data_IF_248179245138
#
_entry.id   IF_248179245138
#
_cell.length_a   1.000
_cell.length_b   1.000
_cell.length_c   1.000
_cell.angle_alpha   90.00
_cell.angle_beta   90.00
_cell.angle_gamma   90.00
#
_symmetry.space_group_name_H-M   'P 1'
#
loop_
_entity.id
_entity.type
_entity.pdbx_description
1 polymer ?
#
# COMPACT_ATOMS: atom_id res chain seq x y z
N UNK A 1 -10.60 -4.04 57.74
CA UNK A 1 -11.76 -4.33 57.42
C UNK A 1 -13.45 -3.63 56.60
N UNK A 2 -13.06 -2.62 56.84
CA UNK A 2 -13.80 -1.50 56.49
C UNK A 2 -13.53 -1.61 55.07
N UNK A 3 -12.47 -1.06 54.43
CA UNK A 3 -11.92 -0.96 53.27
C UNK A 3 -12.05 -1.91 52.31
N UNK A 4 -11.91 -3.47 53.27
CA UNK A 4 -12.50 -4.42 51.67
C UNK A 4 -13.83 -4.48 51.67
N UNK A 5 -14.78 -4.15 52.43
CA UNK A 5 -15.95 -4.64 52.45
C UNK A 5 -16.56 -3.41 51.57
N UNK A 6 -15.75 -2.34 51.80
CA UNK A 6 -16.10 -1.21 50.64
C UNK A 6 -15.69 -1.37 49.50
N UNK A 7 -14.76 -2.13 48.72
CA UNK A 7 -14.25 -2.42 47.15
C UNK A 7 -14.65 -3.89 46.82
N UNK A 8 -15.48 -4.63 47.49
CA UNK A 8 -16.13 -5.51 47.39
C UNK A 8 -17.98 -5.18 47.01
N UNK A 9 -18.78 -3.95 48.18
CA UNK A 9 -19.68 -3.65 47.86
C UNK A 9 -19.71 -3.12 46.03
N UNK A 10 -18.54 -2.16 45.44
CA UNK A 10 -18.62 -1.48 44.80
C UNK A 10 -18.34 -2.71 43.27
N UNK A 11 -17.84 -3.87 43.71
CA UNK A 11 -17.58 -4.67 42.68
C UNK A 11 -18.91 -5.53 42.16
N UNK A 12 -19.95 -5.95 43.82
CA UNK A 12 -21.14 -6.41 43.38
C UNK A 12 -21.75 -5.30 42.49
N UNK A 13 -21.83 -4.04 42.52
CA UNK A 13 -23.12 -3.22 42.38
C UNK A 13 -22.82 -2.93 40.59
N UNK A 14 -21.45 -2.92 40.00
CA UNK A 14 -20.91 -2.88 38.62
C UNK A 14 -20.90 -4.42 37.92
N UNK A 15 -21.47 -5.86 38.97
CA UNK A 15 -21.11 -6.40 38.33
C UNK A 15 -22.81 -6.79 38.13
N UNK A 16 -23.45 -6.25 38.49
CA UNK A 16 -25.21 -6.18 38.59
C UNK A 16 -25.30 -5.08 37.54
N UNK A 17 -24.81 -4.20 36.85
CA UNK A 17 -25.00 -3.67 35.57
C UNK A 17 -24.44 -4.03 34.35
N UNK A 18 -23.72 -4.13 35.13
CA UNK A 18 -22.34 -5.08 33.30
C UNK A 18 -23.28 -6.19 33.13
N UNK A 19 -23.47 -7.42 33.86
CA UNK A 19 -23.83 -8.19 33.20
C UNK A 19 -25.90 -8.14 33.14
N UNK A 20 -26.69 -7.89 32.67
CA UNK A 20 -27.50 -7.56 32.30
C UNK A 20 -27.48 -6.64 30.81
N UNK A 21 -26.18 -5.74 30.71
CA UNK A 21 -25.83 -5.19 29.78
C UNK A 21 -24.72 -6.44 28.83
N UNK A 22 -24.57 -6.70 29.27
CA UNK A 22 -23.54 -7.92 28.43
C UNK A 22 -24.71 -9.12 28.30
N UNK A 23 -25.61 -9.55 28.80
CA UNK A 23 -26.36 -10.49 28.26
C UNK A 23 -27.24 -9.68 26.82
N UNK A 24 -27.88 -8.02 27.43
CA UNK A 24 -28.74 -7.88 26.43
C UNK A 24 -27.52 -7.34 24.75
N UNK A 25 -26.12 -7.16 25.06
CA UNK A 25 -25.52 -6.97 23.94
C UNK A 25 -25.42 -8.51 23.34
N UNK A 26 -25.38 -9.80 23.94
CA UNK A 26 -25.28 -11.18 23.83
C UNK A 26 -26.55 -11.32 23.07
N UNK A 27 -27.59 -11.17 23.60
CA UNK A 27 -28.95 -11.22 22.58
C UNK A 27 -29.20 -10.35 21.92
N UNK A 28 -28.94 -9.06 22.12
CA UNK A 28 -29.96 -7.88 20.89
C UNK A 28 -28.81 -7.71 19.60
N UNK A 29 -27.62 -8.55 20.02
CA UNK A 29 -26.53 -8.16 18.80
C UNK A 29 -26.91 -9.42 18.23
N UNK A 30 -26.81 -10.59 18.28
CA UNK A 30 -27.20 -11.41 16.77
C UNK A 30 -28.46 -10.90 16.20
N UNK A 31 -29.86 -10.86 16.93
CA UNK A 31 -30.78 -10.12 16.47
C UNK A 31 -30.66 -8.72 15.53
N UNK A 32 -29.81 -7.98 16.26
CA UNK A 32 -29.74 -6.76 15.13
C UNK A 32 -28.77 -7.23 14.02
N UNK A 33 -27.66 -7.74 14.36
CA UNK A 33 -27.06 -8.61 13.01
C UNK A 33 -27.84 -9.29 11.91
N UNK A 34 -28.79 -9.85 12.39
CA UNK A 34 -29.75 -10.57 11.48
C UNK A 34 -30.86 -9.63 10.89
N UNK A 35 -31.41 -8.60 11.92
CA UNK A 35 -32.59 -7.45 11.47
C UNK A 35 -31.62 -6.80 10.49
N UNK A 36 -30.05 -6.35 10.66
CA UNK A 36 -29.40 -5.20 9.42
C UNK A 36 -29.53 -6.39 8.45
N UNK A 37 -29.01 -7.57 8.53
CA UNK A 37 -28.89 -8.45 7.42
C UNK A 37 -29.81 -8.72 6.12
N UNK A 38 -31.25 -8.95 6.96
CA UNK A 38 -32.25 -8.96 6.05
C UNK A 38 -33.33 -8.18 6.05
N UNK A 39 -33.29 -6.99 6.97
CA UNK A 39 -34.03 -5.70 6.30
C UNK A 39 -33.36 -4.50 5.70
N UNK A 40 -31.97 -4.26 6.03
CA UNK A 40 -31.21 -3.06 5.86
C UNK A 40 -30.38 -3.38 4.40
N UNK A 41 -29.64 -4.72 4.64
CA UNK A 41 -28.90 -5.59 3.55
C UNK A 41 -29.50 -5.11 2.07
N UNK A 42 -30.95 -5.76 2.09
CA UNK A 42 -32.05 -5.79 1.05
C UNK A 42 -32.33 -4.57 0.38
N UNK A 43 -32.36 -3.56 1.09
CA UNK A 43 -32.50 -1.95 0.97
C UNK A 43 -30.78 -1.29 0.06
N UNK A 44 -29.81 -1.48 1.54
CA UNK A 44 -28.34 -1.22 0.86
C UNK A 44 -27.73 -1.61 -0.38
N UNK A 45 -28.68 -2.82 -1.12
CA UNK A 45 -27.89 -3.76 -1.78
C UNK A 45 -28.69 -2.78 -3.20
N UNK A 46 -30.12 -2.55 -2.72
CA UNK A 46 -30.89 -2.11 -3.57
C UNK A 46 -30.61 -0.27 -4.24
N UNK A 47 -30.07 0.00 -3.74
CA UNK A 47 -29.25 1.47 -3.45
C UNK A 47 -27.67 1.33 -4.06
N UNK A 48 -27.07 0.36 -3.54
CA UNK A 48 -25.89 0.18 -4.49
C UNK A 48 -25.74 -0.03 -5.59
N UNK A 49 -26.86 -0.81 -6.12
CA UNK A 49 -27.08 -1.33 -7.51
C UNK A 49 -27.82 -0.20 -8.21
N UNK A 50 -28.46 0.90 -7.79
CA UNK A 50 -28.78 2.16 -8.78
C UNK A 50 -28.35 3.07 -8.85
N UNK A 51 -27.23 3.03 -8.13
CA UNK A 51 -25.76 4.03 -8.02
C UNK A 51 -24.75 3.32 -8.35
N UNK A 52 -24.15 1.76 -9.45
CA UNK A 52 -23.40 1.08 -8.81
C UNK A 52 -22.29 1.54 -9.20
N UNK A 53 -21.91 2.12 -9.91
CA UNK A 53 -21.03 3.77 -10.99
C UNK A 53 -19.96 4.12 -9.51
N UNK A 54 -21.19 5.29 -8.80
CA UNK A 54 -20.76 6.06 -7.91
C UNK A 54 -20.29 5.39 -6.69
N UNK A 55 -21.32 4.16 -5.90
CA UNK A 55 -20.56 3.45 -5.38
C UNK A 55 -19.49 2.87 -5.16
N UNK A 56 -19.27 2.21 -6.14
CA UNK A 56 -17.80 1.89 -6.28
C UNK A 56 -16.76 2.36 -6.86
N UNK A 57 -16.75 3.61 -7.55
CA UNK A 57 -16.01 5.09 -7.19
C UNK A 57 -15.93 5.31 -5.83
N UNK A 58 -16.86 5.59 -4.72
CA UNK A 58 -16.44 5.84 -3.74
C UNK A 58 -15.85 5.06 -2.50
N UNK A 59 -16.34 3.73 -2.97
CA UNK A 59 -15.75 2.31 -2.52
C UNK A 59 -13.76 2.42 -2.90
N UNK A 60 -13.88 2.68 -4.29
CA UNK A 60 -12.68 2.66 -4.43
C UNK A 60 -11.31 3.81 -3.67
N UNK A 61 -12.17 5.02 -3.89
CA UNK A 61 -11.62 6.00 -2.87
C UNK A 61 -10.99 5.57 -1.32
N UNK A 62 -11.89 5.14 -0.80
CA UNK A 62 -11.76 4.80 0.79
C UNK A 62 -11.18 3.33 0.88
N UNK A 63 -10.90 2.60 -0.02
CA UNK A 63 -9.94 1.32 0.06
C UNK A 63 -8.78 2.37 -0.62
N UNK A 64 -8.96 3.04 -1.30
CA UNK A 64 -7.22 3.60 -1.66
C UNK A 64 -6.58 4.18 -0.22
N UNK A 65 -7.10 5.61 -0.07
CA UNK A 65 -6.83 5.87 1.08
C UNK A 65 -6.48 4.91 2.26
N UNK A 66 -7.42 4.01 2.57
CA UNK A 66 -7.31 3.15 3.77
C UNK A 66 -6.24 2.14 3.55
N UNK A 67 -5.55 2.05 2.28
CA UNK A 67 -4.88 1.03 2.02
C UNK A 67 -3.46 2.19 2.16
N UNK A 68 -3.41 3.47 1.43
CA UNK A 68 -2.05 4.14 1.13
C UNK A 68 -1.89 4.41 2.55
N UNK A 69 -2.71 5.24 3.34
CA UNK A 69 -2.18 5.90 4.43
C UNK A 69 -1.60 4.19 5.54
N UNK A 70 -1.59 3.48 5.74
CA UNK A 70 -1.05 2.64 6.54
C UNK A 70 0.04 2.01 5.72
N UNK A 71 -0.03 1.58 4.65
CA UNK A 71 1.68 1.26 3.78
C UNK A 71 2.75 1.95 3.91
N UNK A 72 2.31 3.25 4.14
CA UNK A 72 3.15 4.53 4.14
C UNK A 72 3.46 4.51 5.56
N UNK A 73 2.71 4.25 6.60
CA UNK A 73 3.77 4.09 7.97
C UNK A 73 4.58 2.48 8.08
N UNK A 74 3.83 1.77 7.59
CA UNK A 74 4.66 0.25 7.33
C UNK A 74 5.97 0.43 6.52
N UNK A 75 6.16 1.36 5.71
CA UNK A 75 7.35 1.62 4.94
C UNK A 75 8.34 2.15 5.63
N UNK A 76 7.88 3.61 6.63
CA UNK A 76 8.71 4.21 7.33
C UNK A 76 9.14 3.61 8.46
N UNK A 77 8.43 2.71 9.37
CA UNK A 77 8.86 1.86 10.19
C UNK A 77 9.42 -0.08 9.60
N UNK A 78 9.89 0.16 8.25
CA UNK A 78 10.85 -1.10 8.13
C UNK A 78 12.29 0.07 7.72
N UNK A 79 12.01 1.15 7.12
CA UNK A 79 12.93 2.41 7.15
C UNK A 79 14.06 2.54 7.88
N UNK A 80 13.03 2.40 9.09
CA UNK A 80 13.81 3.20 10.06
C UNK A 80 14.36 1.74 10.58
N UNK A 81 13.58 0.50 10.98
CA UNK A 81 14.53 -0.42 11.25
C UNK A 81 15.71 -0.89 10.43
N UNK A 82 15.64 -1.10 9.20
CA UNK A 82 16.57 -1.63 8.89
C UNK A 82 17.70 -0.67 8.15
N UNK A 83 17.10 0.41 8.37
CA UNK A 83 18.90 1.44 8.40
C UNK A 83 19.33 1.56 9.94
N UNK A 84 19.11 1.24 11.11
CA UNK A 84 19.43 0.93 11.99
C UNK A 84 19.67 -0.13 12.35
N UNK A 85 19.56 -1.72 11.57
CA UNK A 85 20.35 -2.41 11.52
C UNK A 85 21.49 -2.85 10.95
N UNK A 86 21.52 -2.02 9.74
CA UNK A 86 23.27 -1.91 9.11
C UNK A 86 23.77 -1.18 9.49
N UNK A 87 23.28 0.11 10.69
CA UNK A 87 24.23 1.06 11.34
C UNK A 87 24.37 0.12 12.70
N UNK A 88 24.62 -1.24 13.03
CA UNK A 88 24.35 -1.69 13.75
C UNK A 88 23.75 -1.10 15.13
N UNK A 89 22.83 -0.52 14.99
CA UNK A 89 22.00 0.51 16.27
C UNK A 89 20.54 -0.08 16.34
N UNK A 90 20.23 -0.14 18.04
CA UNK A 90 18.42 -0.80 17.67
C UNK A 90 17.55 0.49 17.55
N UNK A 91 16.88 0.22 16.18
CA UNK A 91 15.94 1.44 15.85
C UNK A 91 14.90 1.73 17.01
N UNK A 92 13.51 1.80 16.60
CA UNK A 92 12.51 2.14 17.60
C UNK A 92 12.33 1.16 18.47
N UNK A 93 12.00 0.87 19.85
CA UNK A 93 11.76 -0.42 20.24
C UNK A 93 11.07 -0.35 21.32
N UNK A 94 10.51 0.86 22.00
CA UNK A 94 9.94 1.46 23.13
C UNK A 94 7.72 1.49 23.27
N UNK A 95 7.55 1.56 21.86
CA UNK A 95 5.93 1.81 21.57
C UNK A 95 5.69 0.53 20.76
N UNK A 96 4.88 -0.49 21.37
CA UNK A 96 4.46 -1.73 21.27
C UNK A 96 5.61 -2.84 21.38
N UNK A 97 5.08 -3.84 21.01
CA UNK A 97 6.98 -4.96 20.17
C UNK A 97 7.18 -4.48 18.91
N UNK A 98 8.59 -4.58 19.82
CA UNK A 98 9.56 -3.79 18.71
C UNK A 98 9.84 -2.75 17.81
N UNK A 99 8.83 -1.26 18.84
CA UNK A 99 8.56 -0.24 18.55
C UNK A 99 7.52 -0.07 16.99
N UNK A 100 6.86 -1.11 17.29
CA UNK A 100 5.51 -1.29 15.87
C UNK A 100 4.93 -0.02 15.51
N UNK A 101 4.46 0.43 16.49
CA UNK A 101 3.41 1.69 16.67
C UNK A 101 3.97 3.04 16.35
N UNK A 102 5.52 2.95 16.13
CA UNK A 102 6.28 4.35 16.25
C UNK A 102 6.14 5.26 15.15
N UNK A 103 6.13 4.40 13.97
CA UNK A 103 5.90 5.45 12.94
C UNK A 103 3.99 6.34 12.86
N UNK A 104 3.21 5.24 13.99
CA UNK A 104 1.71 6.18 13.70
C UNK A 104 2.34 6.91 14.87
N UNK A 105 2.85 6.95 15.98
CA UNK A 105 2.68 8.11 17.01
C UNK A 105 3.37 8.96 15.93
N UNK A 106 4.90 8.98 15.46
CA UNK A 106 5.50 9.97 14.83
C UNK A 106 4.51 11.04 13.93
N UNK A 107 3.43 10.20 13.45
CA UNK A 107 2.38 10.87 12.27
C UNK A 107 1.60 11.87 13.15
N UNK A 108 0.80 11.10 14.15
CA UNK A 108 0.32 11.89 15.37
C UNK A 108 1.10 13.63 15.81
N UNK A 109 2.27 12.77 16.35
CA UNK A 109 3.29 14.45 16.62
C UNK A 109 2.73 15.70 15.62
N UNK A 110 3.48 14.89 14.32
CA UNK A 110 3.05 15.93 12.80
C UNK A 110 1.83 16.50 13.02
N UNK A 111 0.95 15.80 12.99
CA UNK A 111 -0.88 16.49 13.13
C UNK A 111 -0.75 17.25 14.41
N UNK A 112 -0.42 17.40 15.54
CA UNK A 112 -0.44 18.03 16.62
C UNK A 112 0.44 19.34 16.49
N UNK A 113 1.12 19.18 15.63
CA UNK A 113 2.48 20.43 15.54
C UNK A 113 1.37 21.78 15.33
N UNK A 114 1.82 22.84 15.45
CA UNK A 114 1.44 24.57 15.26
C UNK A 114 1.24 23.95 13.64
N UNK A 115 0.53 24.63 12.73
CA UNK A 115 0.43 24.91 11.03
C UNK A 115 0.67 26.34 11.14
N UNK A 116 1.95 27.24 10.75
CA UNK A 116 1.81 28.54 10.95
C UNK A 116 2.03 28.53 9.07
N UNK A 117 2.12 29.88 8.28
CA UNK A 117 2.62 30.58 7.49
C UNK A 117 3.47 31.30 7.38
N UNK A 118 4.26 31.68 6.78
CA UNK A 118 5.34 33.01 6.39
C UNK A 118 4.56 33.71 6.38
N UNK A 119 4.75 34.83 6.95
CA UNK A 119 4.04 36.40 6.59
C UNK A 119 4.07 36.68 4.40
N UNK A 120 5.11 37.02 4.12
CA UNK A 120 5.42 36.98 2.90
C UNK A 120 4.77 35.95 1.74
N UNK A 121 4.60 34.62 2.29
CA UNK A 121 3.93 33.62 1.54
C UNK A 121 2.76 33.78 1.12
N UNK A 122 2.69 33.13 -0.35
CA UNK A 122 1.02 33.23 -0.89
C UNK A 122 0.49 32.00 -0.20
N UNK A 123 -0.62 32.54 0.01
CA UNK A 123 -1.73 31.70 1.22
C UNK A 123 -1.94 30.92 0.75
N UNK A 124 -2.82 30.98 -0.34
CA UNK A 124 -3.54 30.00 -1.46
C UNK A 124 -2.90 29.09 -2.02
N UNK A 125 -1.90 29.44 -2.59
CA UNK A 125 -0.92 28.16 -3.65
C UNK A 125 0.14 27.63 -1.96
N UNK A 126 0.58 28.15 -1.29
CA UNK A 126 1.26 27.76 -0.41
C UNK A 126 0.10 25.98 0.76
N UNK A 127 -1.22 26.61 0.77
CA UNK A 127 -2.17 25.73 1.42
C UNK A 127 -2.73 24.32 0.07
N UNK A 128 -2.68 24.76 -1.08
CA UNK A 128 -2.72 24.17 -1.74
C UNK A 128 -1.78 22.98 -2.81
N UNK A 129 -0.49 23.35 -2.44
CA UNK A 129 0.91 22.77 -3.26
C UNK A 129 0.30 21.05 -2.59
N UNK A 130 1.17 21.22 -0.83
CA UNK A 130 1.15 19.97 -0.88
C UNK A 130 -0.10 18.98 -1.21
N UNK A 131 -1.67 19.74 -0.76
CA UNK A 131 -2.58 18.81 -1.46
C UNK A 131 -2.26 18.30 -2.47
N UNK A 132 -1.96 19.60 -3.70
CA UNK A 132 -1.84 18.53 -4.89
C UNK A 132 -0.69 17.62 -4.99
N UNK A 133 0.06 17.72 -4.14
CA UNK A 133 1.57 16.52 -4.22
C UNK A 133 0.43 15.34 -3.84
N UNK A 134 -0.11 15.25 -3.04
CA UNK A 134 -0.52 14.05 -2.41
C UNK A 134 -1.50 13.38 -3.29
N UNK A 135 -2.71 14.41 -3.57
CA UNK A 135 -3.54 14.15 -4.54
C UNK A 135 -3.32 13.06 -5.74
N UNK A 136 -2.24 13.63 -6.13
CA UNK A 136 -1.57 12.99 -7.33
C UNK A 136 -0.72 11.00 -7.11
N UNK A 137 -0.05 11.78 -6.14
CA UNK A 137 0.34 10.28 -5.59
C UNK A 137 -0.95 9.42 -5.17
N UNK A 138 -1.93 9.71 -4.57
CA UNK A 138 -3.04 8.94 -4.42
C UNK A 138 -4.10 8.87 -5.20
N UNK A 139 -4.27 9.20 -6.64
CA UNK A 139 -4.71 9.17 -7.55
C UNK A 139 -3.96 8.20 -8.71
N UNK A 140 -2.90 7.96 -8.36
CA UNK A 140 -2.23 6.59 -9.15
C UNK A 140 -2.66 5.23 -8.30
N UNK A 141 -3.24 4.99 -7.90
CA UNK A 141 -3.40 4.21 -7.23
C UNK A 141 -4.68 3.69 -7.75
N UNK A 142 -5.42 4.02 -8.49
CA UNK A 142 -6.24 4.26 -9.27
C UNK A 142 -6.64 2.96 -10.33
N UNK A 143 -5.31 2.69 -10.82
CA UNK A 143 -5.00 2.21 -12.44
C UNK A 143 -4.19 1.09 -11.27
N UNK A 144 -3.74 0.78 -10.69
CA UNK A 144 -2.69 0.10 -10.34
C UNK A 144 -3.39 -1.33 -9.90
N UNK A 145 -3.78 -2.87 -10.65
CA UNK A 145 -4.22 -3.84 -9.98
C UNK A 145 -3.69 -4.53 -9.11
N UNK A 146 -4.31 -4.44 -7.90
CA UNK A 146 -3.69 -5.35 -6.74
C UNK A 146 -3.89 -6.94 -6.92
N UNK A 147 -4.80 -7.19 -7.97
CA UNK A 147 -5.16 -8.93 -7.67
C UNK A 147 -6.45 -8.84 -9.05
N UNK A 148 -6.66 -10.03 -9.31
CA UNK A 148 -7.57 -10.88 -10.35
C UNK A 148 -8.93 -9.90 -9.71
N UNK A 149 -8.74 -8.42 -10.80
CA UNK A 149 -10.48 -8.24 -10.64
C UNK A 149 -10.48 -6.92 -9.21
N UNK A 150 -9.43 -6.64 -8.82
CA UNK A 150 -9.04 -6.28 -7.92
C UNK A 150 -8.55 -4.42 -8.44
N UNK A 151 -8.99 -4.14 -9.12
CA UNK A 151 -8.66 -2.60 -9.81
C UNK A 151 -9.18 -1.47 -9.38
N UNK A 152 -9.38 -0.61 -9.13
CA UNK A 152 -9.94 0.71 -8.63
C UNK A 152 -10.54 1.30 -10.33
N UNK A 153 -9.69 1.51 -11.12
CA UNK A 153 -10.67 1.66 -12.47
C UNK A 153 -9.39 1.44 -13.65
N UNK A 154 -10.21 -0.14 -14.36
CA UNK A 154 -9.68 -0.57 -15.43
C UNK A 154 -10.18 0.51 -16.51
N UNK A 155 -8.51 1.27 -16.58
CA UNK A 155 -8.40 1.96 -17.77
C UNK A 155 -7.98 1.26 -19.29
N UNK A 156 -8.41 0.90 -20.32
CA UNK A 156 -7.78 0.83 -21.38
C UNK A 156 -6.12 1.83 -21.62
N UNK A 157 -6.21 3.04 -21.19
CA UNK A 157 -5.07 3.92 -21.48
C UNK A 157 -4.53 3.69 -20.14
N UNK A 158 -4.74 2.93 -18.81
CA UNK A 158 -4.06 3.05 -17.70
C UNK A 158 -2.89 3.55 -17.23
N UNK A 159 -1.66 3.18 -18.23
CA UNK A 159 -0.25 3.62 -18.81
C UNK A 159 -0.64 5.25 -18.89
N UNK A 160 -0.99 5.81 -19.90
CA UNK A 160 -0.98 7.19 -20.28
C UNK A 160 -1.77 7.76 -19.05
N UNK A 161 -2.57 7.69 -18.25
CA UNK A 161 -3.02 8.08 -17.00
C UNK A 161 -2.38 8.26 -16.28
N UNK A 162 -1.60 6.77 -15.84
CA UNK A 162 -0.29 6.97 -14.71
C UNK A 162 0.37 7.91 -15.35
N UNK A 163 0.90 8.52 -16.43
CA UNK A 163 2.07 9.30 -16.80
C UNK A 163 1.90 10.51 -16.37
N UNK A 164 0.55 10.69 -16.87
CA UNK A 164 0.12 12.27 -16.88
C UNK A 164 -0.42 12.78 -15.42
N UNK A 165 -0.94 11.87 -14.50
CA UNK A 165 -1.04 12.16 -13.19
C UNK A 165 0.56 12.49 -12.09
N UNK A 166 1.42 11.78 -13.14
CA UNK A 166 2.59 11.76 -12.18
C UNK A 166 3.34 12.98 -12.57
N UNK A 167 3.12 13.46 -13.62
CA UNK A 167 4.29 14.81 -13.92
C UNK A 167 3.07 15.64 -13.42
N UNK A 168 1.88 15.62 -13.01
CA UNK A 168 1.08 16.68 -12.09
C UNK A 168 1.86 17.29 -11.00
N UNK A 169 2.73 16.08 -10.16
CA UNK A 169 3.82 16.33 -8.63
C UNK A 169 4.57 17.15 -9.19
N UNK A 170 5.46 17.28 -10.43
CA UNK A 170 6.26 18.47 -10.41
C UNK A 170 5.51 19.27 -10.63
N UNK A 171 4.56 20.07 -10.89
CA UNK A 171 3.77 21.26 -10.67
C UNK A 171 4.04 21.76 -9.05
N UNK A 172 3.28 20.65 -8.59
CA UNK A 172 2.89 20.50 -6.88
C UNK A 172 3.94 21.25 -6.15
N UNK A 173 5.14 20.50 -6.71
CA UNK A 173 7.11 20.76 -5.98
C UNK A 173 7.15 22.13 -5.97
N UNK A 174 7.04 22.47 -7.85
CA UNK A 174 7.01 23.41 -8.14
C UNK A 174 6.58 25.03 -6.98
N UNK A 175 4.86 24.52 -7.09
CA UNK A 175 4.15 25.40 -6.65
C UNK A 175 4.75 25.91 -4.81
N UNK A 176 4.80 24.09 -4.22
CA UNK A 176 5.79 24.17 -3.19
C UNK A 176 6.81 25.32 -2.88
N UNK A 177 7.52 25.53 -3.52
CA UNK A 177 8.80 26.01 -3.42
C UNK A 177 8.62 27.08 -3.84
N UNK A 178 7.81 27.68 -4.74
CA UNK A 178 7.68 29.26 -4.89
C UNK A 178 6.68 29.79 -4.10
N UNK A 179 5.31 29.07 -3.46
CA UNK A 179 4.99 30.05 -2.36
C UNK A 179 5.56 30.10 -1.03
N UNK A 180 6.08 29.42 -0.69
CA UNK A 180 7.00 29.27 0.72
C UNK A 180 8.03 30.63 0.78
N UNK A 181 7.99 31.93 -0.37
CA UNK A 181 8.69 33.10 -0.50
C UNK A 181 10.66 32.72 0.29
N UNK A 182 10.68 31.76 0.05
CA UNK A 182 12.59 31.42 0.77
C UNK A 182 12.89 31.02 -0.54
N UNK A 183 14.02 31.44 -0.83
CA UNK A 183 15.18 31.16 -1.74
C UNK A 183 15.85 29.95 -2.03
N UNK A 184 16.42 29.39 -0.59
CA UNK A 184 16.27 27.98 -0.39
C UNK A 184 15.31 26.75 -0.77
N UNK A 185 13.90 27.25 -0.27
CA UNK A 185 12.59 26.73 -0.63
C UNK A 185 12.63 26.21 -2.03
N UNK A 186 12.85 27.51 -2.89
CA UNK A 186 12.43 27.68 -4.51
C UNK A 186 13.54 26.84 -5.07
N UNK A 187 15.32 26.26 -4.91
CA UNK A 187 16.39 26.26 -5.44
C UNK A 187 15.85 24.79 -5.36
N UNK A 188 15.11 24.50 -3.79
CA UNK A 188 14.52 22.70 -3.65
C UNK A 188 13.75 22.79 -4.49
N UNK A 189 12.70 23.16 -4.80
CA UNK A 189 11.71 22.92 -5.74
C UNK A 189 11.98 23.05 -6.93
N UNK A 190 13.32 23.92 -7.16
CA UNK A 190 13.54 23.30 -9.06
C UNK A 190 14.51 22.16 -9.02
N UNK A 191 14.96 22.17 -8.00
CA UNK A 191 16.10 20.64 -8.47
C UNK A 191 14.85 19.53 -8.09
N UNK A 192 14.23 20.01 -7.22
CA UNK A 192 13.12 18.28 -7.45
C UNK A 192 12.55 18.39 -8.62
N UNK A 193 11.83 19.45 -9.27
CA UNK A 193 11.26 19.45 -10.59
C UNK A 193 12.31 18.85 -11.58
N UNK A 194 13.66 19.74 -11.88
CA UNK A 194 14.46 19.21 -12.60
C UNK A 194 14.76 17.69 -12.72
N UNK A 195 14.78 17.09 -11.04
CA UNK A 195 14.88 15.67 -11.73
C UNK A 195 14.17 14.89 -12.13
N UNK A 196 12.71 15.08 -11.37
CA UNK A 196 11.78 14.44 -11.80
C UNK A 196 11.07 14.37 -13.12
N UNK A 197 11.27 15.43 -14.05
CA UNK A 197 11.19 15.73 -14.96
C UNK A 197 12.19 14.79 -16.11
N UNK A 198 13.56 15.11 -15.85
CA UNK A 198 14.67 14.45 -16.58
C UNK A 198 14.90 12.62 -16.46
N UNK A 199 14.03 12.30 -14.98
CA UNK A 199 14.12 10.94 -14.80
C UNK A 199 12.70 10.47 -15.60
N UNK A 200 11.59 10.89 -15.48
CA UNK A 200 10.24 10.47 -16.11
C UNK A 200 10.54 10.29 -17.94
N UNK A 201 11.43 11.11 -18.83
CA UNK A 201 11.59 10.80 -20.13
C UNK A 201 12.10 9.11 -20.23
N UNK A 202 12.87 8.58 -19.65
CA UNK A 202 14.27 7.59 -19.96
C UNK A 202 12.86 6.14 -18.92
N UNK A 203 12.01 6.48 -17.85
CA UNK A 203 11.04 5.76 -17.35
C UNK A 203 10.43 5.50 -17.89
N UNK A 204 9.11 6.45 -19.19
CA UNK A 204 7.90 6.22 -19.96
C UNK A 204 8.67 5.91 -21.81
N UNK A 205 10.06 6.04 -21.63
CA UNK A 205 10.32 5.39 -23.07
C UNK A 205 11.17 3.41 -22.58
N UNK A 206 11.22 3.11 -21.11
CA UNK A 206 11.57 1.87 -21.08
C UNK A 206 9.76 1.00 -21.05
N UNK A 207 8.67 1.82 -20.73
CA UNK A 207 7.61 1.60 -20.59
C UNK A 207 7.03 1.16 -22.21
N UNK A 208 7.16 2.47 -22.76
CA UNK A 208 6.69 2.02 -24.07
C UNK A 208 7.45 0.91 -25.07
N UNK A 209 8.72 0.54 -24.95
CA UNK A 209 9.10 -0.39 -25.06
C UNK A 209 8.40 -2.02 -24.65
N UNK A 210 7.89 -2.19 -23.48
CA UNK A 210 7.09 -2.80 -22.75
C UNK A 210 5.22 -2.88 -23.78
N UNK A 211 5.08 -1.64 -24.04
CA UNK A 211 4.00 -1.32 -24.51
C UNK A 211 3.58 -1.91 -25.89
N UNK A 212 4.71 -1.76 -26.51
CA UNK A 212 5.26 -2.82 -28.24
C UNK A 212 4.74 -3.97 -27.99
N UNK A 213 5.30 -4.73 -26.55
CA UNK A 213 5.55 -6.18 -26.57
C UNK A 213 4.21 -6.64 -26.00
N UNK A 214 3.55 -6.17 -25.22
CA UNK A 214 1.95 -6.50 -24.90
C UNK A 214 1.27 -6.14 -25.97
N UNK A 215 1.21 -5.04 -26.74
CA UNK A 215 0.09 -4.47 -27.58
C UNK A 215 -0.93 -3.78 -27.08
N UNK A 216 -0.77 -3.32 -25.46
CA UNK A 216 -1.87 -2.65 -24.86
C UNK A 216 -1.36 -1.85 -23.88
N UNK A 217 -1.89 -0.66 -23.73
CA UNK A 217 -1.78 0.24 -22.74
C UNK A 217 -2.69 -0.06 -21.28
N UNK A 218 -3.54 -0.72 -21.50
CA UNK A 218 -4.08 -1.41 -20.18
C UNK A 218 -3.21 -2.11 -18.86
N UNK A 219 -3.09 -1.64 -17.74
CA UNK A 219 -2.06 -2.27 -16.89
C UNK A 219 -2.55 -3.85 -16.52
N UNK A 220 -4.27 -3.92 -16.31
CA UNK A 220 -4.72 -5.18 -15.96
C UNK A 220 -4.27 -6.44 -17.37
N UNK A 221 -4.70 -5.89 -18.29
CA UNK A 221 -4.49 -6.39 -19.37
C UNK A 221 -2.32 -7.17 -19.65
N UNK A 222 -1.47 -5.77 -19.50
CA UNK A 222 -0.40 -6.32 -19.09
C UNK A 222 0.10 -7.83 -18.21
N UNK A 223 -0.80 -7.32 -16.50
CA UNK A 223 -0.18 -8.33 -15.63
C UNK A 223 -1.34 -9.64 -16.26
N UNK A 224 -2.16 -9.85 -16.54
CA UNK A 224 -2.63 -10.76 -17.08
C UNK A 224 -1.60 -11.49 -18.38
N UNK A 225 -1.44 -11.23 -18.68
CA UNK A 225 -0.23 -11.81 -19.97
C UNK A 225 1.24 -12.04 -19.44
N UNK A 226 1.47 -11.62 -17.90
CA UNK A 226 2.43 -12.50 -17.71
C UNK A 226 2.14 -13.69 -16.36
N UNK A 227 0.35 -14.28 -16.62
CA UNK A 227 0.47 -15.20 -15.86
C UNK A 227 1.19 -17.13 -16.39
N UNK A 228 1.46 -17.69 -15.72
CA UNK A 228 2.41 -19.10 -16.12
C UNK A 228 3.36 -19.22 -15.24
N UNK A 229 4.51 -19.17 -15.67
CA UNK A 229 6.03 -19.77 -15.23
C UNK A 229 6.22 -17.95 -15.15
N UNK A 230 8.01 -18.15 -14.15
CA UNK A 230 8.34 -16.84 -14.13
C UNK A 230 9.30 -16.22 -15.43
N UNK A 231 9.08 -17.52 -15.96
CA UNK A 231 10.43 -17.58 -17.50
C UNK A 231 9.56 -16.28 -18.49
N UNK A 232 8.43 -16.34 -17.89
CA UNK A 232 7.19 -15.50 -18.92
C UNK A 232 6.57 -13.74 -18.43
N UNK A 233 7.37 -13.47 -17.46
CA UNK A 233 7.20 -12.27 -17.09
C UNK A 233 8.25 -11.72 -18.15
N UNK A 234 7.82 -10.20 -18.24
CA UNK A 234 8.42 -9.08 -19.02
C UNK A 234 10.02 -8.85 -18.40
N UNK A 235 10.61 -8.88 -17.43
CA UNK A 235 11.83 -8.92 -16.75
C UNK A 235 12.92 -9.86 -18.20
N UNK A 236 12.35 -10.79 -17.99
CA UNK A 236 12.91 -11.95 -18.78
C UNK A 236 13.16 -11.59 -20.42
N UNK A 237 11.91 -10.91 -21.26
CA UNK A 237 11.73 -10.57 -22.66
C UNK A 237 12.25 -9.25 -22.24
N UNK A 238 12.65 -8.18 -21.55
CA UNK A 238 12.75 -6.83 -21.63
C UNK A 238 13.98 -6.35 -20.64
N UNK A 239 15.22 -7.35 -20.19
CA UNK A 239 15.65 -6.94 -18.81
C UNK A 239 16.27 -5.77 -18.96
N UNK A 240 16.55 -5.03 -20.14
CA UNK A 240 17.37 -3.60 -19.96
C UNK A 240 15.64 -2.38 -19.44
N UNK A 241 15.05 -2.36 -19.73
CA UNK A 241 13.65 -1.99 -19.80
C UNK A 241 13.49 -2.02 -18.60
N UNK A 242 13.56 -3.01 -17.66
CA UNK A 242 13.13 -3.17 -16.47
C UNK A 242 14.40 -2.59 -15.66
N UNK A 243 15.53 -2.60 -15.78
CA UNK A 243 16.65 -2.01 -15.42
C UNK A 243 16.37 -0.79 -15.37
N UNK A 244 16.08 0.33 -16.36
CA UNK A 244 16.20 1.44 -16.81
C UNK A 244 14.90 1.91 -16.13
N UNK A 245 13.40 1.24 -15.54
CA UNK A 245 12.23 2.17 -15.30
C UNK A 245 12.83 1.53 -13.42
N UNK A 246 13.60 0.37 -13.50
CA UNK A 246 14.06 0.63 -11.77
C UNK A 246 14.70 1.61 -11.09
N UNK A 247 15.85 2.19 -12.25
CA UNK A 247 16.80 3.09 -11.49
C UNK A 247 15.70 4.32 -11.56
N UNK A 248 14.85 4.76 -13.08
CA UNK A 248 14.31 6.14 -12.94
C UNK A 248 13.43 5.88 -11.71
N UNK A 249 12.40 5.08 -11.26
CA UNK A 249 11.70 4.65 -10.76
C UNK A 249 11.94 5.26 -9.41
N UNK A 250 13.36 4.60 -8.94
CA UNK A 250 14.24 5.18 -7.44
C UNK A 250 14.38 6.65 -7.50
N UNK A 251 14.64 7.90 -8.94
CA UNK A 251 14.84 8.74 -8.75
C UNK A 251 13.71 9.55 -8.92
N UNK A 252 12.13 9.21 -9.20
CA UNK A 252 11.20 9.65 -9.39
C UNK A 252 10.46 9.09 -7.99
N UNK A 253 10.74 8.36 -7.04
CA UNK A 253 10.26 8.12 -5.53
C UNK A 253 11.31 9.39 -4.85
N UNK A 254 12.50 10.21 -5.20
CA UNK A 254 13.23 11.04 -4.45
C UNK A 254 13.94 10.01 -3.33
N UNK A 255 14.33 9.17 -3.92
CA UNK A 255 14.95 8.08 -2.96
C UNK A 255 16.90 8.10 -2.89
N UNK A 256 17.32 8.43 -1.92
CA UNK A 256 19.16 7.53 -1.84
C UNK A 256 18.97 6.64 -2.83
N UNK A 257 19.87 6.65 -4.21
CA UNK A 257 20.89 7.82 -4.00
C UNK A 257 20.80 9.01 -4.93
N UNK A 258 19.54 9.13 -4.83
CA UNK A 258 19.05 10.65 -5.91
C UNK A 258 17.95 11.56 -5.38
N UNK A 259 18.44 10.94 -3.55
CA UNK A 259 18.29 12.11 -2.79
C UNK A 259 18.63 13.54 -2.51
N UNK A 260 18.38 14.25 -3.61
CA UNK A 260 18.60 15.64 -3.54
C UNK A 260 17.93 16.43 -2.92
N UNK A 261 16.21 16.44 -2.72
CA UNK A 261 15.71 17.34 -2.33
C UNK A 261 15.61 17.70 -0.99
N UNK A 262 16.05 16.86 -0.21
CA UNK A 262 16.59 16.38 1.56
C UNK A 262 17.92 16.67 2.37
N UNK A 263 18.44 17.45 1.05
CA UNK A 263 20.15 17.58 0.99
C UNK A 263 20.25 18.36 2.45
N UNK A 264 20.14 18.11 3.85
CA UNK A 264 20.66 18.97 4.64
C UNK A 264 21.68 19.53 4.57
N UNK A 265 22.70 19.76 4.06
CA UNK A 265 24.02 19.84 4.32
C UNK A 265 24.31 21.23 2.65
N UNK A 266 23.02 20.80 1.92
CA UNK A 266 22.82 22.23 0.83
C UNK A 266 22.13 23.25 0.24
N UNK A 267 20.77 22.57 0.94
CA UNK A 267 19.28 23.37 1.03
C UNK A 267 18.83 23.21 2.36
N UNK A 268 19.19 23.08 3.19
CA UNK A 268 17.91 22.82 4.69
C UNK A 268 17.06 21.76 4.59
N UNK A 269 15.74 21.72 4.42
CA UNK A 269 14.88 20.81 4.09
C UNK A 269 14.06 21.03 2.66
N UNK A 270 15.17 21.60 1.49
CA UNK A 270 14.72 21.87 0.26
C UNK A 270 13.36 22.40 0.17
N UNK A 271 12.24 22.29 -0.78
CA UNK A 271 11.12 22.39 -1.18
C UNK A 271 10.15 22.53 0.93
N UNK A 272 10.76 21.65 1.35
CA UNK A 272 9.92 21.88 2.33
C UNK A 272 10.22 22.44 3.59
N UNK A 273 11.33 23.43 3.49
CA UNK A 273 11.93 24.27 4.45
C UNK A 273 10.43 25.01 5.68
N UNK A 274 9.65 25.65 4.84
CA UNK A 274 8.90 26.08 4.96
C UNK A 274 7.48 25.88 5.74
N UNK A 275 7.45 24.68 5.80
CA UNK A 275 6.04 23.68 5.94
C UNK A 275 6.05 23.06 7.10
N UNK A 276 5.08 23.10 7.82
CA UNK A 276 4.95 22.40 9.26
C UNK A 276 3.87 21.54 9.35
N UNK A 277 3.16 21.18 10.64
CA UNK A 277 2.19 20.50 11.00
C UNK A 277 1.48 19.38 10.11
N UNK A 278 0.35 19.88 9.43
CA UNK A 278 -0.66 18.84 8.90
C UNK A 278 0.16 18.81 7.04
N UNK A 279 0.47 20.46 6.99
CA UNK A 279 1.14 20.50 5.14
C UNK A 279 2.33 19.76 4.97
N UNK A 280 3.09 19.90 6.00
CA UNK A 280 4.21 18.84 6.06
C UNK A 280 4.03 17.63 5.59
N UNK A 281 3.15 17.24 6.33
CA UNK A 281 2.83 15.85 6.70
C UNK A 281 2.41 14.93 5.22
N UNK A 282 1.32 15.85 4.66
CA UNK A 282 0.84 15.48 3.07
C UNK A 282 2.23 15.59 2.35
N UNK A 283 2.93 16.31 2.11
CA UNK A 283 4.13 16.52 1.17
C UNK A 283 5.31 15.05 1.48
N UNK A 284 5.53 15.06 3.11
CA UNK A 284 5.92 13.77 3.80
C UNK A 284 5.62 12.38 3.35
N UNK A 285 3.98 12.08 3.51
CA UNK A 285 3.09 10.97 3.19
C UNK A 285 2.86 11.13 1.56
N UNK A 286 2.93 11.71 0.87
CA UNK A 286 3.45 11.24 -0.73
C UNK A 286 4.48 10.93 -0.99
N UNK A 287 5.78 11.35 -0.44
CA UNK A 287 6.71 10.70 -1.15
C UNK A 287 7.08 9.09 -0.31
N UNK A 288 6.09 8.54 0.43
CA UNK A 288 6.35 7.79 1.36
C UNK A 288 5.17 6.96 0.31
N UNK A 289 4.16 7.26 -0.27
CA UNK A 289 3.44 6.32 -1.28
C UNK A 289 3.77 6.69 -2.62
N UNK A 290 4.37 7.28 -3.04
CA UNK A 290 5.44 7.25 -4.19
C UNK A 290 6.38 6.30 -4.45
N UNK A 291 6.77 5.79 -3.13
CA UNK A 291 7.94 4.49 -3.19
C UNK A 291 6.64 3.22 -3.40
N UNK A 292 5.88 3.07 -2.50
CA UNK A 292 4.98 2.12 -2.83
C UNK A 292 4.32 1.91 -4.31
N UNK A 293 4.02 3.27 -4.78
CA UNK A 293 3.66 2.80 -6.04
C UNK A 293 4.71 2.57 -7.08
N UNK A 294 6.19 3.06 -6.83
CA UNK A 294 7.15 2.58 -8.01
C UNK A 294 7.20 0.80 -7.88
N UNK A 295 7.42 0.90 -6.33
CA UNK A 295 7.43 -0.86 -6.03
C UNK A 295 6.17 -1.63 -6.68
N UNK A 296 5.42 -0.87 -6.49
CA UNK A 296 4.15 -1.90 -7.11
C UNK A 296 3.92 -1.59 -8.97
N UNK A 297 4.43 -0.80 -9.40
CA UNK A 297 4.16 -0.49 -10.80
C UNK A 297 5.52 -1.34 -11.78
N UNK A 298 6.81 -1.42 -10.63
CA UNK A 298 7.48 -2.60 -11.12
C UNK A 298 7.69 -4.03 -10.85
N UNK A 299 6.55 -4.38 -10.45
CA UNK A 299 6.26 -5.89 -10.15
C UNK A 299 4.68 -6.22 -11.08
N UNK A 300 4.06 -4.74 -11.38
CA UNK A 300 2.94 -4.72 -12.07
C UNK A 300 3.10 -4.94 -13.61
N UNK A 301 4.46 -4.33 -14.15
CA UNK A 301 5.18 -3.81 -15.16
C UNK A 301 5.53 -5.31 -15.98
N UNK A 302 6.40 -5.68 -14.71
CA UNK A 302 7.77 -6.66 -14.93
C UNK A 302 8.01 -7.72 -14.52
N UNK A 303 7.50 -8.31 -13.23
CA UNK A 303 7.38 -9.24 -12.57
C UNK A 303 5.77 -9.88 -11.91
N UNK A 304 5.47 -9.96 -13.16
CA UNK A 304 3.75 -10.55 -13.20
C UNK A 304 2.86 -10.26 -12.08
N UNK A 305 2.92 -9.33 -11.99
CA UNK A 305 1.86 -8.37 -10.69
C UNK A 305 1.44 -9.64 -9.49
N UNK A 306 -0.09 -10.13 -9.40
CA UNK A 306 -0.50 -10.96 -8.95
C UNK A 306 -0.32 -12.37 -8.95
N UNK A 307 0.28 -12.78 -10.06
CA UNK A 307 0.49 -13.68 -10.69
C UNK A 307 1.84 -14.43 -10.18
N UNK A 308 1.18 -15.64 -9.16
CA UNK A 308 2.87 -16.64 -8.64
C UNK A 308 3.82 -16.76 -8.92
N UNK A 309 5.28 -16.80 -8.97
CA UNK A 309 6.46 -17.19 -9.40
C UNK A 309 6.38 -18.60 -10.02
N UNK A 310 5.58 -19.85 -9.46
CA UNK A 310 5.13 -20.86 -9.91
C UNK A 310 3.34 -21.16 -10.12
N UNK A 311 2.95 -21.56 -10.94
CA UNK A 311 1.53 -21.65 -11.02
C UNK A 311 1.86 -23.17 -10.66
N UNK A 312 1.08 -23.63 -9.72
CA UNK A 312 0.89 -25.00 -9.32
C UNK A 312 -0.15 -25.70 -9.78
N UNK A 313 -1.18 -24.98 -10.03
CA UNK A 313 -1.93 -25.34 -11.17
C UNK A 313 -1.75 -25.79 -12.71
N UNK A 314 -0.91 -25.06 -13.05
CA UNK A 314 -0.27 -25.08 -14.33
C UNK A 314 0.92 -26.38 -14.27
N UNK A 315 1.55 -26.35 -13.47
CA UNK A 315 2.31 -27.58 -13.03
C UNK A 315 1.81 -28.60 -12.76
N UNK A 316 0.38 -28.91 -12.15
CA UNK A 316 -0.61 -30.24 -12.18
C UNK A 316 -0.93 -30.61 -13.34
N UNK A 317 -1.24 -29.78 -13.93
CA UNK A 317 -2.22 -29.51 -15.53
C UNK A 317 -0.82 -30.39 -16.68
N UNK A 318 0.57 -29.78 -16.44
CA UNK A 318 1.88 -30.66 -17.37
C UNK A 318 2.16 -31.70 -16.62
N UNK A 319 1.88 -32.21 -15.47
CA UNK A 319 1.72 -33.67 -15.08
C UNK A 319 1.00 -34.52 -15.07
N UNK A 320 -0.57 -34.07 -16.37
CA UNK A 320 -1.95 -34.50 -16.21
C UNK A 320 -2.40 -34.72 -14.27
N UNK A 321 -2.40 -34.04 -13.94
CA UNK A 321 -3.03 -33.93 -12.46
C UNK A 321 -4.14 -32.78 -12.63
N UNK A 322 -5.30 -33.31 -11.91
CA UNK A 322 -6.26 -32.23 -12.06
C UNK A 322 -5.79 -31.05 -11.53
N UNK A 323 -6.35 -29.53 -11.30
CA UNK A 323 -6.32 -28.44 -10.99
C UNK A 323 -6.66 -28.84 -9.45
N UNK A 324 -5.78 -28.61 -8.56
CA UNK A 324 -6.13 -28.25 -6.90
C UNK A 324 -7.55 -26.96 -7.03
N UNK A 325 -8.39 -27.16 -7.24
CA UNK A 325 -9.93 -25.94 -6.58
C UNK A 325 -10.47 -26.62 -5.57
N UNK A 326 -9.88 -25.53 -4.41
CA UNK A 326 -10.76 -25.58 -3.44
C UNK A 326 -12.15 -24.50 -3.67
N UNK A 327 -12.84 -25.36 -4.25
CA UNK A 327 -14.51 -25.19 -4.47
C UNK A 327 -15.31 -25.12 -3.07
N UNK A 328 -15.06 -24.32 -2.11
CA UNK A 328 -15.74 -24.73 -0.96
C UNK A 328 -17.58 -24.32 -1.48
N UNK A 329 -17.95 -25.70 -1.57
CA UNK A 329 -19.30 -25.37 -1.96
C UNK A 329 -20.56 -25.29 -0.76
N UNK A 330 -20.76 -24.01 -0.61
CA UNK A 330 -21.58 -23.47 0.83
C UNK A 330 -22.54 -24.42 1.02
N UNK A 331 -22.96 -25.49 0.44
CA UNK A 331 -23.95 -26.48 0.50
C UNK A 331 -23.67 -28.12 1.40
N UNK A 332 -22.07 -27.72 1.49
CA UNK A 332 -21.68 -29.04 2.08
C UNK A 332 -20.85 -28.65 3.09
N UNK A 333 -20.76 -27.30 3.73
CA UNK A 333 -20.10 -26.86 4.81
C UNK A 333 -21.79 -27.15 6.19
N UNK A 334 -22.11 -28.09 6.05
CA UNK A 334 -23.43 -28.44 6.91
C UNK A 334 -22.84 -28.51 8.39
N UNK A 335 -22.80 -29.85 8.55
CA UNK A 335 -22.30 -30.19 10.02
C UNK A 335 -20.62 -29.70 10.75
N UNK A 336 -19.60 -29.73 9.57
CA UNK A 336 -18.27 -29.45 9.91
C UNK A 336 -18.28 -28.11 10.03
N UNK A 337 -18.84 -27.14 9.94
CA UNK A 337 -18.91 -25.24 9.69
C UNK A 337 -19.63 -25.12 11.08
N UNK A 338 -20.56 -25.74 11.48
CA UNK A 338 -21.28 -26.01 12.86
C UNK A 338 -20.47 -26.12 14.17
N UNK A 339 -19.32 -27.50 13.88
CA UNK A 339 -18.70 -27.80 15.00
C UNK A 339 -17.38 -26.97 14.96
N UNK A 340 -16.94 -26.29 14.05
CA UNK A 340 -15.43 -25.24 13.31
C UNK A 340 -16.37 -23.67 13.95
N UNK A 341 -17.61 -23.43 14.03
CA UNK A 341 -18.08 -22.46 14.71
C UNK A 341 -17.96 -22.50 15.93
N UNK A 342 -18.22 -23.81 16.62
CA UNK A 342 -18.98 -23.82 17.79
C UNK A 342 -17.42 -24.47 19.40
N UNK A 343 -16.38 -24.86 18.18
CA UNK A 343 -14.86 -25.30 18.61
C UNK A 343 -13.98 -24.39 18.54
N UNK A 344 -14.08 -23.85 17.71
CA UNK A 344 -12.65 -22.80 17.38
C UNK A 344 -12.58 -21.76 17.77
N UNK A 345 -13.92 -20.62 18.02
CA UNK A 345 -13.81 -20.14 19.09
C UNK A 345 -13.44 -20.44 20.69
N UNK A 346 -13.60 -21.32 21.23
CA UNK A 346 -13.66 -21.92 22.18
C UNK A 346 -11.70 -22.33 22.36
N UNK A 347 -11.43 -22.30 21.26
CA UNK A 347 -10.02 -22.87 21.41
C UNK A 347 -9.29 -21.84 21.14
N UNK A 348 -9.34 -20.84 20.85
CA UNK A 348 -9.20 -18.87 20.22
C UNK A 348 -9.44 -18.26 21.57
N UNK A 349 -10.78 -18.56 22.25
CA UNK A 349 -10.93 -17.71 23.87
C UNK A 349 -9.84 -18.47 24.73
N UNK A 350 -9.76 -19.89 24.39
CA UNK A 350 -8.07 -20.04 25.86
C UNK A 350 -6.95 -19.66 25.38
N UNK A 351 -6.70 -19.49 24.30
CA UNK A 351 -5.46 -19.07 23.61
C UNK A 351 -5.05 -17.29 23.69
N UNK A 352 -6.43 -16.42 23.63
CA UNK A 352 -6.44 -15.42 23.69
C UNK A 352 -6.26 -14.93 25.26
N UNK A 353 -7.00 -15.92 26.05
CA UNK A 353 -7.08 -15.43 27.58
C UNK A 353 -5.83 -15.82 28.56
N UNK A 354 -4.62 -16.34 27.42
CA UNK A 354 -3.79 -16.75 28.03
C UNK A 354 -2.47 -15.58 28.35
N UNK A 355 -2.68 -14.22 27.52
CA UNK A 355 -2.01 -13.58 27.29
C UNK A 355 -2.37 -12.23 28.25
N UNK A 356 -4.36 -12.31 28.47
CA UNK A 356 -4.81 -11.22 29.75
C UNK A 356 -4.67 -11.95 30.75
N UNK A 357 -4.38 -13.18 31.29
CA UNK A 357 -4.09 -13.67 32.59
C UNK A 357 -2.43 -13.41 33.05
N UNK A 358 -2.02 -12.82 31.70
CA UNK A 358 -0.36 -12.52 31.95
C UNK A 358 -0.83 -10.87 32.74
N UNK A 359 -2.00 -10.03 31.96
CA UNK A 359 -1.61 -8.79 32.18
C UNK A 359 -3.08 -8.58 33.50
N UNK A 360 -2.94 -9.60 34.17
CA UNK A 360 -3.45 -9.77 35.52
C UNK A 360 -3.99 -8.50 36.70
N UNK A 361 -3.56 -7.47 36.52
CA UNK A 361 -3.45 -6.69 37.66
C UNK A 361 -4.45 -5.57 37.46
N UNK A 362 -5.00 -5.71 36.26
CA UNK A 362 -6.33 -4.31 36.09
C UNK A 362 -7.03 -5.06 35.60
N UNK A 363 -7.86 -6.21 35.72
CA UNK A 363 -9.10 -6.92 35.05
C UNK A 363 -9.37 -8.34 35.61
N UNK A 364 -11.10 -7.79 36.37
CA UNK A 364 -10.97 -9.45 36.27
C UNK A 364 -10.95 -10.50 35.78
N UNK A 365 -10.54 -11.88 36.03
CA UNK A 365 -10.41 -13.09 35.17
C UNK A 365 -11.71 -13.66 34.29
N UNK A 366 -12.92 -13.35 34.98
CA UNK A 366 -14.30 -13.50 34.06
C UNK A 366 -14.92 -12.44 33.17
N UNK A 367 -14.11 -11.26 33.48
CA UNK A 367 -14.54 -10.21 32.48
C UNK A 367 -13.39 -9.96 31.48
N UNK A 368 -11.96 -10.80 31.29
CA UNK A 368 -11.07 -10.96 30.03
C UNK A 368 -11.38 -12.17 29.24
N UNK A 369 -12.27 -13.01 30.22
CA UNK A 369 -12.62 -14.40 29.25
C UNK A 369 -13.86 -13.84 28.36
N UNK A 370 -14.97 -13.32 29.23
CA UNK A 370 -15.76 -12.67 28.17
C UNK A 370 -15.89 -11.82 27.09
N UNK A 371 -15.26 -10.98 27.21
CA UNK A 371 -14.16 -9.49 26.37
C UNK A 371 -13.50 -10.35 25.41
N UNK A 372 -12.52 -11.23 25.85
CA UNK A 372 -12.13 -12.77 24.76
C UNK A 372 -12.90 -13.51 24.08
N UNK A 373 -14.00 -13.89 24.37
CA UNK A 373 -14.86 -14.93 24.01
C UNK A 373 -15.66 -14.00 22.86
N UNK A 374 -16.33 -13.25 22.77
CA UNK A 374 -16.96 -11.94 22.13
C UNK A 374 -15.94 -11.60 21.29
N UNK A 375 -14.91 -11.19 21.23
CA UNK A 375 -13.85 -10.41 20.35
C UNK A 375 -13.63 -11.42 19.56
N UNK A 376 -13.13 -12.76 19.92
CA UNK A 376 -12.66 -13.85 19.01
C UNK A 376 -14.29 -14.64 18.00
N UNK A 377 -15.37 -14.63 19.21
CA UNK A 377 -16.20 -14.85 17.78
C UNK A 377 -16.58 -14.16 16.87
N UNK A 378 -16.41 -12.57 17.13
CA UNK A 378 -16.80 -11.47 16.25
C UNK A 378 -15.67 -11.67 15.09
N UNK A 379 -14.37 -11.96 15.76
CA UNK A 379 -13.35 -11.96 14.49
C UNK A 379 -13.91 -13.31 13.55
N UNK A 380 -13.98 -14.19 14.08
CA UNK A 380 -14.19 -15.70 13.43
C UNK A 380 -15.32 -15.35 12.41
N UNK A 381 -16.44 -15.04 12.93
CA UNK A 381 -17.51 -14.68 12.38
C UNK A 381 -17.70 -13.82 11.41
N UNK A 382 -16.50 -12.65 10.89
CA UNK A 382 -15.77 -12.20 10.19
C UNK A 382 -15.04 -12.44 9.15
N UNK A 383 -14.17 -13.57 9.68
CA UNK A 383 -13.52 -14.03 8.87
C UNK A 383 -13.65 -15.59 8.15
N UNK A 384 -15.01 -16.46 8.74
CA UNK A 384 -15.87 -16.94 8.20
C UNK A 384 -16.67 -17.05 6.97
N UNK A 385 -17.01 -15.55 7.72
CA UNK A 385 -17.96 -15.19 6.53
C UNK A 385 -17.17 -14.35 5.29
N UNK A 386 -15.99 -13.96 5.42
CA UNK A 386 -15.10 -13.22 4.62
C UNK A 386 -14.65 -14.50 3.65
N UNK A 387 -14.48 -15.81 4.32
CA UNK A 387 -13.97 -16.75 3.64
C UNK A 387 -15.16 -17.65 2.34
N UNK A 388 -16.11 -17.70 2.97
CA UNK A 388 -17.64 -17.86 2.36
C UNK A 388 -18.00 -17.45 1.21
N UNK A 389 -17.48 -15.48 1.37
CA UNK A 389 -18.10 -14.67 0.20
C UNK A 389 -16.65 -14.37 -1.06
N UNK A 390 -15.33 -15.11 -0.87
CA UNK A 390 -14.34 -14.26 -1.29
C UNK A 390 -13.64 -15.57 -1.68
N UNK A 391 -13.78 -15.34 -3.20
CA UNK A 391 -12.78 -16.43 -4.41
C UNK A 391 -11.32 -16.28 -3.91
N UNK A 392 -10.92 -17.56 -3.21
CA UNK A 392 -9.36 -17.62 -2.63
C UNK A 392 -8.74 -17.21 -3.77
N UNK A 393 -8.51 -17.14 -5.12
CA UNK A 393 -7.83 -16.60 -6.09
C UNK A 393 -7.39 -15.23 -5.91
N UNK A 394 -8.62 -14.08 -5.48
CA UNK A 394 -7.95 -12.79 -4.92
C UNK A 394 -7.67 -12.77 -4.11
N UNK A 395 -7.34 -13.67 -2.98
CA UNK A 395 -6.72 -13.46 -1.57
C UNK A 395 -5.23 -14.05 -2.17
N UNK A 396 -4.54 -14.93 -2.81
CA UNK A 396 -3.62 -15.52 -3.02
C UNK A 396 -2.81 -14.04 -4.55
N UNK A 397 -3.68 -13.64 -5.02
CA UNK A 397 -3.09 -12.41 -5.80
C UNK A 397 -2.44 -11.81 -4.99
N UNK A 398 -3.76 -10.98 -4.21
CA UNK A 398 -3.37 -9.99 -3.47
C UNK A 398 -1.99 -10.69 -2.56
N UNK A 399 -2.01 -11.45 -1.95
CA UNK A 399 -0.62 -11.49 -1.13
C UNK A 399 0.50 -11.78 -1.89
N UNK A 400 0.90 -11.99 -3.34
CA UNK A 400 1.98 -12.30 -3.88
C UNK A 400 2.17 -11.30 -4.26
N UNK A 401 1.47 -10.42 -4.44
CA UNK A 401 1.15 -8.80 -4.96
C UNK A 401 1.87 -8.16 -3.99
N UNK A 402 1.39 -8.10 -2.87
CA UNK A 402 2.22 -7.59 -1.42
C UNK A 402 3.64 -8.00 -1.39
N UNK A 403 3.71 -9.03 -1.29
CA UNK A 403 5.13 -10.09 -1.26
C UNK A 403 5.89 -9.32 -2.04
N UNK A 404 5.81 -9.38 -3.36
CA UNK A 404 6.52 -9.06 -4.56
C UNK A 404 6.89 -6.97 -4.11
N UNK A 405 5.88 -6.37 -3.81
CA UNK A 405 6.04 -5.12 -3.58
C UNK A 405 6.72 -4.57 -2.47
N UNK A 406 6.47 -5.31 -1.36
CA UNK A 406 7.28 -5.13 -0.43
C UNK A 406 8.54 -5.60 -0.17
N UNK A 407 9.07 -6.34 -0.95
CA UNK A 407 10.25 -6.61 -1.55
C UNK A 407 11.34 -5.90 -2.09
N UNK A 408 10.34 -5.10 -3.06
CA UNK A 408 11.24 -4.13 -4.02
C UNK A 408 11.21 -2.60 -3.06
N UNK A 409 9.76 -2.58 -2.23
CA UNK A 409 10.08 -1.46 -0.95
C UNK A 409 11.59 -1.83 -0.23
N UNK A 410 11.51 -3.20 0.25
CA UNK A 410 12.78 -3.18 1.05
C UNK A 410 14.31 -3.22 0.11
N UNK A 411 14.02 -3.03 -1.11
CA UNK A 411 15.45 -2.95 -1.79
C UNK A 411 16.07 -1.70 -1.86
N UNK A 412 14.72 -0.51 -1.93
CA UNK A 412 14.92 0.75 -2.11
C UNK A 412 15.50 1.22 -1.01
N UNK A 413 14.92 0.62 0.07
CA UNK A 413 15.43 0.81 1.68
C UNK A 413 16.95 0.47 1.97
N UNK A 414 16.98 -0.56 1.32
CA UNK A 414 18.13 -1.17 1.47
C UNK A 414 18.98 0.14 0.56
N UNK A 415 18.68 0.29 -0.45
CA UNK A 415 19.82 1.09 -1.57
C UNK A 415 19.91 2.59 -0.79
N UNK A 416 18.88 2.63 0.19
CA UNK A 416 19.31 3.79 0.90
C UNK A 416 20.16 4.04 2.25
N UNK A 417 20.48 2.67 2.60
CA UNK A 417 20.81 2.70 3.60
C UNK A 417 23.25 1.75 3.14
N UNK A 418 23.10 1.62 1.77
CA UNK A 418 24.22 1.35 1.27
C UNK A 418 25.05 2.83 0.52
N UNK A 419 24.01 2.95 -0.63
CA UNK A 419 24.71 4.03 -1.20
C UNK A 419 25.30 5.34 -0.75
N UNK A 420 26.02 5.95 -1.45
CA UNK A 420 26.45 7.15 -0.92
C UNK A 420 25.07 8.16 -1.98
N UNK A 421 24.53 9.60 -1.51
CA UNK A 421 24.27 10.76 -2.22
C UNK A 421 25.27 10.88 -3.45
N UNK A 422 24.24 10.89 -4.81
CA UNK A 422 24.95 11.73 -6.10
C UNK A 422 24.70 13.06 -6.52
N UNK A 423 25.76 13.76 -6.54
CA UNK A 423 25.55 15.40 -6.74
C UNK A 423 24.65 14.92 -8.06
N UNK A 424 24.37 16.57 -8.10
CA UNK A 424 22.89 17.42 -9.01
C UNK A 424 23.24 16.94 -10.25
N UNK A 425 24.72 17.29 -10.40
CA UNK A 425 25.39 17.40 -12.19
C UNK A 425 25.43 15.95 -12.37
N UNK A 426 26.03 15.38 -11.55
CA UNK A 426 26.58 13.87 -12.03
C UNK A 426 24.91 13.09 -12.11
N UNK A 427 23.77 13.49 -10.88
CA UNK A 427 22.26 13.18 -11.52
C UNK A 427 21.83 13.12 -12.74
N UNK A 428 22.22 14.65 -13.13
CA UNK A 428 21.35 14.74 -14.17
C UNK A 428 22.27 14.86 -15.87
N UNK A 429 24.19 14.35 -15.27
CA UNK A 429 24.25 13.79 -16.33
C UNK A 429 24.18 12.75 -16.99
N UNK A 430 23.83 11.46 -15.62
CA UNK A 430 23.36 10.03 -15.91
C UNK A 430 21.71 10.07 -16.63
N UNK A 431 21.49 10.75 -16.37
CA UNK A 431 19.81 10.71 -17.02
C UNK A 431 19.67 11.05 -18.32
N UNK A 432 20.75 12.38 -18.72
CA UNK A 432 20.54 12.45 -19.98
C UNK A 432 21.92 11.85 -21.30
N UNK A 433 22.45 11.36 -20.50
CA UNK A 433 24.26 11.37 -21.07
C UNK A 433 24.21 9.27 -21.44
N UNK A 434 23.64 9.04 -20.67
CA UNK A 434 23.46 7.63 -20.04
C UNK A 434 22.19 6.30 -20.31
N UNK A 435 20.60 6.97 -19.27
CA UNK A 435 19.76 6.21 -19.30
C UNK A 435 18.80 6.68 -20.58
N UNK A 436 18.89 8.13 -21.30
CA UNK A 436 17.85 8.63 -22.51
C UNK A 436 18.47 7.55 -23.36
N UNK A 437 19.83 7.82 -23.74
CA UNK A 437 20.45 6.65 -25.15
C UNK A 437 20.10 5.38 -24.58
N UNK A 438 20.51 4.81 -23.66
CA UNK A 438 19.74 3.25 -23.04
C UNK A 438 18.31 3.00 -23.30
N UNK A 439 17.38 3.80 -22.85
CA UNK A 439 15.41 4.13 -23.23
C UNK A 439 15.20 3.50 -24.69
N UNK A 440 16.24 4.41 -25.61
CA UNK A 440 15.77 4.08 -26.65
C UNK A 440 16.51 3.17 -27.65
N UNK A 441 17.71 2.79 -27.02
CA UNK A 441 18.20 2.29 -27.68
C UNK A 441 17.72 0.43 -27.15
N UNK A 442 16.97 0.13 -26.20
CA UNK A 442 16.26 -0.60 -25.58
C UNK A 442 14.53 -0.63 -26.69
N UNK A 443 14.17 0.59 -26.67
CA UNK A 443 13.00 0.64 -27.80
C UNK A 443 13.03 0.49 -29.38
N UNK A 444 14.29 0.91 -29.68
CA UNK A 444 14.96 0.18 -31.40
C UNK A 444 15.13 -1.29 -30.82
N UNK A 445 15.67 -2.11 -30.27
CA UNK A 445 16.31 -3.31 -30.29
C UNK A 445 14.66 -4.38 -29.91
N UNK A 446 13.85 -3.70 -28.88
CA UNK A 446 12.66 -4.54 -28.79
C UNK A 446 11.70 -4.28 -29.64
N UNK A 447 11.43 -2.59 -30.84
CA UNK A 447 11.04 -2.96 -32.28
C UNK A 447 11.15 -3.80 -33.39
N UNK A 448 12.49 -3.83 -33.18
CA UNK A 448 13.37 -4.63 -34.50
C UNK A 448 12.85 -6.47 -34.10
N UNK A 449 13.35 -6.45 -32.64
CA UNK A 449 13.19 -8.09 -32.48
C UNK A 449 11.50 -8.53 -32.44
N UNK A 450 10.53 -7.56 -32.83
CA UNK A 450 9.32 -7.84 -32.90
C UNK A 450 8.58 -8.11 -34.04
N UNK A 451 9.52 -6.89 -35.08
CA UNK A 451 9.34 -7.26 -36.42
C UNK A 451 10.07 -8.46 -37.32
N UNK A 452 11.65 -9.07 -36.84
CA UNK A 452 12.11 -10.27 -36.89
C UNK A 452 11.35 -11.02 -36.77
N UNK A 453 10.13 -11.58 -35.10
CA UNK A 453 9.72 -12.35 -35.09
C UNK A 453 8.48 -12.71 -35.83
N UNK A 454 7.65 -11.35 -36.14
CA UNK A 454 6.51 -11.73 -36.90
C UNK A 454 7.14 -12.33 -38.30
N UNK A 455 8.08 -11.58 -39.11
CA UNK A 455 8.21 -12.52 -40.44
C UNK A 455 8.96 -13.57 -40.14
N UNK A 456 9.58 -14.24 -38.95
CA UNK A 456 9.94 -15.37 -38.94
C UNK A 456 8.32 -16.41 -38.60
N UNK A 457 7.47 -16.07 -38.49
CA UNK A 457 6.23 -16.55 -37.95
C UNK A 457 5.97 -17.14 -36.49
N UNK A 458 6.37 -16.67 -35.68
CA UNK A 458 6.59 -16.96 -34.22
C UNK A 458 6.08 -15.74 -33.93
N UNK A 459 4.96 -16.06 -33.21
CA UNK A 459 3.55 -15.60 -32.57
C UNK A 459 3.97 -14.94 -31.21
#
# INVERSE_FOLDING_TARGET
MTALNRSLGQVTTVGKIVMPLLLLVLVIGPLATVFLATVVGPVVVQIVQSNETVFRFVLAIVAILGFSIPAAFIIIYMELKVIAYMNLRVGPNRILPAGAAHSVVAGLKVLAKEDFTPNAADRTVFTWAPVLVFLTAVMTFMVVPFGPGLVGAPLNIGLLYLFAVSGMTVVGLLLAGWSSFNKYSLLGGLRSAAQVVSYEIPLTLSVVGLILLAGTMSIDSIARQQSGWFWDWFVFRQPLGALIFFIAGIAEANRTPFDLTEADSEIVAGFATEYSGMRFGFLFFAEYVNVFIMSALIVTLFFGSWNAPVDINWLLHQVGMAPITINVDPGQLGIGLLVVIMVAPLLVTLGMAAPFYLFRNRMPAWQALVAGFVLANVLLIGVLGFIAYVDWDWIAGLIWFMVKAFTFVFVFVWMRGTFPRVRIDQLMGFAWKWLLPAALLNLFVTAFAIVILKSAGIH
#
